data_IF_282314282664
#
_entry.id   IF_282314282664
#
_cell.length_a   1.000
_cell.length_b   1.000
_cell.length_c   1.000
_cell.angle_alpha   90.00
_cell.angle_beta   90.00
_cell.angle_gamma   90.00
#
_symmetry.space_group_name_H-M   'P 1'
#
loop_
_entity.id
_entity.type
_entity.pdbx_description
1 polymer ?
#
# COMPACT_ATOMS: atom_id res chain seq x y z
N UNK A 1 -37.53 17.79 5.08
CA UNK A 1 -36.86 17.02 5.87
C UNK A 1 -36.74 16.06 6.95
N UNK A 2 -38.07 15.47 7.34
CA UNK A 2 -38.54 14.35 7.93
C UNK A 2 -38.37 13.28 6.65
N UNK A 3 -38.38 13.19 5.63
CA UNK A 3 -38.12 11.73 4.47
C UNK A 3 -36.17 11.98 4.60
N UNK A 4 -35.68 12.51 4.56
CA UNK A 4 -33.93 12.87 4.44
C UNK A 4 -33.10 12.34 5.78
N UNK A 5 -34.35 12.58 6.88
CA UNK A 5 -33.74 12.15 8.67
C UNK A 5 -33.93 10.76 8.32
N UNK A 6 -34.87 10.28 7.99
CA UNK A 6 -35.38 9.02 7.84
C UNK A 6 -34.74 8.28 6.59
N UNK A 7 -34.12 8.25 5.90
CA UNK A 7 -33.30 7.52 5.25
C UNK A 7 -31.62 7.70 5.82
N UNK A 8 -30.97 8.71 6.21
CA UNK A 8 -29.91 8.89 7.16
C UNK A 8 -30.40 7.75 8.44
N UNK A 9 -31.28 7.70 8.82
CA UNK A 9 -31.21 6.83 9.95
C UNK A 9 -31.36 5.61 9.74
N UNK A 10 -31.94 5.30 8.64
CA UNK A 10 -32.05 4.07 7.99
C UNK A 10 -30.76 3.32 7.11
N UNK A 11 -29.83 4.35 6.93
CA UNK A 11 -28.44 3.93 6.26
C UNK A 11 -27.95 3.83 7.54
N UNK A 12 -27.85 4.33 8.27
CA UNK A 12 -27.17 4.38 9.97
C UNK A 12 -27.50 2.79 10.56
N UNK A 13 -28.79 2.48 10.42
CA UNK A 13 -29.10 0.88 11.24
C UNK A 13 -28.70 -0.04 9.90
N UNK A 14 -28.39 0.10 8.79
CA UNK A 14 -27.77 -1.06 7.86
C UNK A 14 -26.42 -1.18 7.74
N UNK A 15 -25.27 0.06 8.39
CA UNK A 15 -24.22 0.15 8.25
C UNK A 15 -24.14 -0.14 9.92
N UNK A 16 -24.86 -0.48 10.76
CA UNK A 16 -24.50 -1.07 11.84
C UNK A 16 -24.69 -2.35 12.25
N UNK A 17 -26.05 -3.07 11.21
CA UNK A 17 -25.87 -4.73 11.09
C UNK A 17 -24.98 -5.07 9.68
N UNK A 18 -24.12 -4.16 9.58
CA UNK A 18 -23.31 -4.68 8.80
C UNK A 18 -21.95 -4.70 9.25
N UNK A 19 -21.38 -3.65 9.84
CA UNK A 19 -20.34 -4.09 10.94
C UNK A 19 -20.49 -5.27 11.88
N UNK A 20 -21.88 -5.64 12.39
CA UNK A 20 -21.82 -6.99 13.18
C UNK A 20 -21.88 -8.18 12.75
N UNK A 21 -21.83 -7.77 11.16
CA UNK A 21 -21.89 -8.96 10.34
C UNK A 21 -20.27 -9.16 9.96
N UNK A 22 -19.69 -8.65 9.61
CA UNK A 22 -17.95 -8.00 9.34
C UNK A 22 -17.58 -8.49 10.92
N UNK A 23 -18.02 -7.89 12.33
CA UNK A 23 -17.28 -8.39 13.43
C UNK A 23 -17.25 -9.70 13.34
N UNK A 24 -18.58 -10.57 12.96
CA UNK A 24 -18.76 -11.87 13.31
C UNK A 24 -18.08 -13.08 12.10
N UNK A 25 -17.66 -12.68 10.94
CA UNK A 25 -16.95 -13.10 10.15
C UNK A 25 -15.19 -13.14 10.39
N UNK A 26 -14.93 -11.73 10.99
CA UNK A 26 -13.93 -11.54 11.19
C UNK A 26 -13.10 -12.38 12.55
N UNK A 27 -14.39 -12.86 13.55
CA UNK A 27 -13.93 -13.28 14.79
C UNK A 27 -13.90 -15.24 14.32
N UNK A 28 -14.95 -15.67 12.95
CA UNK A 28 -14.79 -16.71 12.35
C UNK A 28 -13.32 -17.07 11.74
N UNK A 29 -13.45 -16.22 10.96
CA UNK A 29 -12.01 -16.28 10.16
C UNK A 29 -10.76 -16.56 11.02
N UNK A 30 -10.45 -15.75 12.25
CA UNK A 30 -9.88 -15.40 13.10
C UNK A 30 -9.09 -17.05 13.57
N UNK A 31 -10.78 -17.48 13.92
CA UNK A 31 -10.78 -18.85 14.76
C UNK A 31 -10.39 -20.10 13.90
N UNK A 32 -10.60 -19.82 12.62
CA UNK A 32 -10.18 -20.54 11.48
C UNK A 32 -8.55 -20.66 11.34
N UNK A 33 -8.13 -19.56 11.22
CA UNK A 33 -6.72 -19.52 11.06
C UNK A 33 -5.77 -19.53 12.47
N UNK A 34 -6.59 -19.56 13.45
CA UNK A 34 -5.95 -20.05 14.71
C UNK A 34 -5.72 -21.97 14.78
N UNK A 35 -6.85 -22.26 14.32
CA UNK A 35 -6.32 -23.77 13.91
C UNK A 35 -5.68 -24.51 13.02
N UNK A 36 -5.62 -23.69 11.95
CA UNK A 36 -4.63 -24.29 11.04
C UNK A 36 -3.32 -23.36 11.25
N UNK A 37 -2.66 -22.60 12.47
CA UNK A 37 -1.08 -22.75 13.01
C UNK A 37 -1.24 -23.54 13.58
N UNK A 38 -2.32 -24.28 14.25
CA UNK A 38 -1.58 -25.09 15.14
C UNK A 38 -0.74 -27.04 14.01
N UNK A 39 -1.09 -27.03 13.06
CA UNK A 39 -0.58 -28.03 12.01
C UNK A 39 0.80 -27.35 11.13
N UNK A 40 0.97 -25.95 11.32
CA UNK A 40 1.89 -25.44 10.52
C UNK A 40 3.47 -26.30 10.28
N UNK A 41 3.29 -27.24 11.41
CA UNK A 41 4.94 -27.88 11.11
C UNK A 41 4.83 -29.44 9.89
N UNK A 42 3.36 -29.55 9.18
CA UNK A 42 3.36 -30.27 8.70
C UNK A 42 2.25 -30.07 7.69
N UNK A 43 2.25 -29.03 7.23
CA UNK A 43 1.82 -27.94 6.36
C UNK A 43 3.39 -27.88 4.96
N UNK A 44 2.35 -28.14 3.72
CA UNK A 44 3.50 -27.28 2.76
C UNK A 44 4.16 -25.98 2.70
N UNK A 45 4.71 -25.58 1.99
CA UNK A 45 5.30 -24.15 1.88
C UNK A 45 4.49 -22.94 1.54
N UNK A 46 3.34 -23.86 0.62
CA UNK A 46 2.35 -23.14 0.03
C UNK A 46 1.03 -22.70 1.04
N UNK A 47 0.68 -23.49 1.64
CA UNK A 47 -0.57 -23.87 2.57
C UNK A 47 -0.02 -22.88 3.64
N UNK A 48 1.60 -23.42 4.17
CA UNK A 48 2.05 -21.77 5.43
C UNK A 48 2.07 -20.62 5.12
N UNK A 49 2.62 -20.36 3.52
CA UNK A 49 2.48 -19.16 3.06
C UNK A 49 0.82 -18.63 3.17
N UNK A 50 -0.38 -19.49 2.89
CA UNK A 50 -2.16 -18.79 3.04
C UNK A 50 -2.33 -19.09 4.14
N UNK A 51 -1.59 -19.62 5.46
CA UNK A 51 -2.00 -19.08 6.49
C UNK A 51 -1.00 -17.97 7.05
N UNK A 52 0.20 -17.56 6.67
CA UNK A 52 0.67 -16.12 7.23
C UNK A 52 0.30 -15.02 6.39
N UNK A 53 -0.71 -14.77 4.85
CA UNK A 53 -1.48 -13.72 4.43
C UNK A 53 -2.49 -13.85 5.03
N UNK A 54 -3.33 -14.79 5.58
CA UNK A 54 -4.46 -14.11 6.34
C UNK A 54 -4.17 -14.09 7.64
N UNK A 55 -3.13 -14.85 8.33
CA UNK A 55 -3.30 -13.97 9.57
C UNK A 55 -2.98 -12.23 9.38
N UNK A 56 -1.73 -11.91 8.56
CA UNK A 56 -1.57 -11.02 8.44
C UNK A 56 -2.62 -9.75 7.71
N UNK A 57 -3.56 -10.24 6.82
CA UNK A 57 -4.62 -9.10 6.55
C UNK A 57 -5.29 -8.76 7.49
N UNK A 58 -5.83 -10.07 8.83
CA UNK A 58 -6.76 -9.99 10.01
C UNK A 58 -6.08 -8.56 10.77
N UNK A 59 -4.51 -9.01 10.96
CA UNK A 59 -3.88 -8.27 12.04
C UNK A 59 -4.23 -6.95 11.19
N UNK A 60 -3.95 -6.88 10.50
CA UNK A 60 -3.66 -5.71 9.58
C UNK A 60 -5.35 -4.58 9.66
N UNK A 61 -5.63 -5.29 8.76
CA UNK A 61 -7.42 -4.55 8.33
C UNK A 61 -8.33 -4.46 9.69
N UNK A 62 -8.16 -5.25 11.05
CA UNK A 62 -9.23 -5.92 11.66
C UNK A 62 -9.19 -5.80 13.25
N UNK A 63 -7.69 -5.81 13.68
CA UNK A 63 -6.69 -5.83 15.11
C UNK A 63 -6.00 -4.99 14.91
N UNK A 64 -5.93 -3.74 14.27
CA UNK A 64 -5.27 -2.53 14.34
C UNK A 64 -3.68 -3.53 14.70
N UNK A 65 -2.84 -4.56 14.40
CA UNK A 65 -1.94 -4.66 14.81
C UNK A 65 -0.74 -4.97 14.14
N UNK A 66 0.06 -3.63 13.62
CA UNK A 66 0.55 -3.37 12.80
C UNK A 66 1.62 -4.60 12.48
N UNK A 67 2.38 -4.55 13.64
CA UNK A 67 3.97 -4.75 13.95
C UNK A 67 3.37 -6.88 14.24
N UNK A 68 2.33 -7.63 14.28
CA UNK A 68 1.70 -8.35 14.12
C UNK A 68 1.48 -8.96 12.69
N UNK A 69 1.02 -7.96 11.74
CA UNK A 69 0.90 -8.09 10.40
C UNK A 69 2.47 -8.36 9.85
N UNK A 70 2.89 -7.07 10.27
CA UNK A 70 4.57 -7.09 9.75
C UNK A 70 5.32 -8.73 9.78
N UNK A 71 5.45 -9.18 10.66
CA UNK A 71 5.70 -10.12 11.03
C UNK A 71 5.69 -11.13 10.14
N UNK A 72 3.50 -11.36 9.92
CA UNK A 72 3.51 -12.65 9.00
C UNK A 72 3.54 -12.38 7.60
N UNK A 73 3.74 -10.93 7.40
CA UNK A 73 3.97 -10.96 6.04
C UNK A 73 5.74 -10.94 5.96
N UNK A 74 6.40 -11.07 6.77
CA UNK A 74 8.00 -11.52 7.04
C UNK A 74 7.93 -12.98 6.67
N UNK A 75 7.25 -13.83 7.14
CA UNK A 75 7.34 -15.10 7.44
C UNK A 75 6.73 -16.08 5.67
N UNK A 76 5.50 -15.08 5.45
CA UNK A 76 4.72 -15.15 3.82
C UNK A 76 5.93 -15.17 2.82
N UNK A 77 6.89 -14.34 3.34
CA UNK A 77 7.86 -13.92 1.68
C UNK A 77 9.10 -14.79 1.90
N UNK A 78 9.21 -15.77 2.87
CA UNK A 78 10.28 -16.61 3.31
C UNK A 78 9.30 -18.25 2.67
N UNK A 79 8.62 -18.29 2.45
CA UNK A 79 7.91 -19.42 2.03
C UNK A 79 8.38 -19.59 0.75
N UNK A 80 8.84 -21.07 0.41
CA UNK A 80 9.01 -21.30 -1.05
C UNK A 80 8.43 -21.04 -1.93
N UNK A 81 7.11 -21.76 -1.61
CA UNK A 81 6.23 -21.99 -2.76
C UNK A 81 5.30 -20.68 -2.91
N UNK A 82 5.37 -19.59 -1.90
CA UNK A 82 4.37 -18.85 -1.66
C UNK A 82 4.62 -18.11 -3.72
N UNK A 83 2.91 -17.44 -3.98
CA UNK A 83 2.85 -17.42 -5.35
C UNK A 83 3.52 -16.00 -5.48
N UNK A 84 3.67 -15.82 -6.55
CA UNK A 84 4.56 -14.35 -6.94
C UNK A 84 3.80 -13.24 -6.75
N UNK A 85 2.28 -13.76 -6.76
CA UNK A 85 0.99 -12.81 -7.00
C UNK A 85 0.89 -12.18 -5.22
N UNK A 86 1.35 -13.32 -4.16
CA UNK A 86 0.97 -12.96 -3.04
C UNK A 86 2.30 -12.41 -2.68
N UNK A 87 3.07 -12.60 -3.19
CA UNK A 87 5.01 -12.40 -2.36
C UNK A 87 4.96 -10.71 -2.58
N UNK A 88 3.91 -10.55 -4.17
CA UNK A 88 4.14 -9.15 -3.96
C UNK A 88 3.66 -8.26 -3.14
N UNK A 89 2.19 -8.52 -3.19
CA UNK A 89 1.27 -8.01 -2.40
C UNK A 89 1.71 -7.89 -1.21
N UNK A 90 2.64 -8.96 -0.30
CA UNK A 90 3.19 -8.97 0.73
C UNK A 90 4.37 -7.82 0.57
N UNK A 91 5.03 -7.59 -0.20
CA UNK A 91 6.31 -6.93 -0.35
C UNK A 91 5.89 -5.33 -0.47
N UNK A 92 4.80 -5.33 -1.13
CA UNK A 92 3.79 -3.75 -1.38
C UNK A 92 3.80 -3.41 0.12
N UNK A 93 2.65 -4.21 0.53
CA UNK A 93 2.53 -4.11 2.25
C UNK A 93 3.65 -3.92 3.52
N UNK A 94 4.86 -4.60 3.40
CA UNK A 94 5.94 -4.52 4.23
C UNK A 94 6.69 -3.71 3.41
N UNK A 95 6.78 -2.86 2.81
CA UNK A 95 7.08 -1.51 2.59
C UNK A 95 5.82 -0.39 3.08
N UNK A 96 4.98 -0.56 2.80
CA UNK A 96 4.18 0.46 3.50
C UNK A 96 3.92 0.52 5.27
N UNK A 97 3.90 -0.72 5.42
CA UNK A 97 4.22 -0.79 6.85
C UNK A 97 5.50 -0.27 7.19
N UNK A 98 6.74 -0.35 6.91
CA UNK A 98 8.08 0.23 7.40
C UNK A 98 8.25 1.85 7.32
N UNK A 99 7.57 2.27 5.88
CA UNK A 99 7.42 3.64 5.95
C UNK A 99 6.66 4.50 7.09
N UNK A 100 5.71 3.84 7.77
CA UNK A 100 4.99 3.90 8.36
C UNK A 100 5.65 3.92 9.81
N UNK A 101 6.55 3.00 10.42
CA UNK A 101 7.30 3.23 10.94
C UNK A 101 8.38 3.73 11.70
N UNK A 102 8.56 4.38 10.38
CA UNK A 102 10.03 5.61 9.86
C UNK A 102 11.09 4.72 9.27
N UNK A 103 10.90 3.40 9.24
CA UNK A 103 11.43 2.62 8.63
C UNK A 103 11.87 3.12 7.24
N UNK A 104 12.86 3.92 6.84
CA UNK A 104 12.44 4.24 5.56
C UNK A 104 13.90 3.39 4.07
N UNK A 105 14.48 3.28 4.94
CA UNK A 105 15.43 2.23 4.73
C UNK A 105 15.24 0.42 4.09
N UNK A 106 14.19 0.18 5.62
CA UNK A 106 13.26 -1.04 5.14
C UNK A 106 12.33 -0.46 4.04
N UNK A 107 11.26 0.42 4.42
CA UNK A 107 10.43 0.92 2.71
C UNK A 107 10.97 0.68 1.51
N UNK A 108 12.30 1.16 1.29
CA UNK A 108 13.06 1.49 -0.13
C UNK A 108 13.34 0.21 -0.22
N UNK A 109 14.01 -0.69 0.15
CA UNK A 109 14.32 -2.33 -0.13
C UNK A 109 13.22 -2.87 -0.31
N UNK A 110 12.09 -3.15 0.21
CA UNK A 110 11.08 -3.98 0.03
C UNK A 110 10.44 -3.38 -1.26
N UNK A 111 9.72 -2.43 -1.12
CA UNK A 111 9.84 -1.22 -3.13
C UNK A 111 10.74 -1.75 -4.04
N UNK A 112 11.74 -1.95 -3.56
CA UNK A 112 12.48 -2.00 -4.81
C UNK A 112 12.65 -3.59 -5.36
N UNK A 113 12.34 -4.47 -4.04
CA UNK A 113 12.30 -5.95 -4.24
C UNK A 113 11.07 -6.16 -5.03
N UNK A 114 9.96 -5.37 -4.77
CA UNK A 114 8.59 -5.03 -5.33
C UNK A 114 8.61 -4.95 -6.82
N UNK A 115 9.63 -3.69 -7.05
CA UNK A 115 9.86 -3.45 -8.47
C UNK A 115 10.43 -4.47 -9.45
N UNK A 116 11.68 -5.45 -8.97
CA UNK A 116 12.14 -6.48 -9.38
C UNK A 116 11.00 -7.23 -10.08
N UNK A 117 10.40 -7.34 -9.43
CA UNK A 117 9.42 -8.78 -9.71
C UNK A 117 7.89 -8.22 -10.33
N UNK A 118 7.73 -7.44 -9.77
CA UNK A 118 6.07 -6.47 -10.88
C UNK A 118 6.79 -6.66 -12.08
N UNK A 119 5.73 -7.08 -13.29
CA UNK A 119 5.63 -6.84 -14.54
C UNK A 119 5.63 -6.06 -15.15
N UNK A 120 4.67 -5.07 -14.65
CA UNK A 120 4.08 -3.71 -14.89
C UNK A 120 4.12 -2.55 -13.80
N UNK A 121 4.83 -1.67 -13.34
CA UNK A 121 4.72 -1.19 -12.03
C UNK A 121 3.68 0.17 -12.67
N UNK A 122 3.01 0.44 -11.80
CA UNK A 122 2.17 1.62 -12.04
C UNK A 122 2.61 2.76 -11.63
N UNK A 123 2.03 4.15 -12.28
CA UNK A 123 2.67 5.23 -11.52
C UNK A 123 2.36 5.52 -10.35
N UNK A 124 1.55 5.20 -9.15
CA UNK A 124 1.55 5.15 -8.21
C UNK A 124 2.55 4.41 -7.26
N UNK A 125 2.91 3.17 -7.75
CA UNK A 125 4.13 2.46 -7.39
C UNK A 125 5.46 3.60 -7.40
N UNK A 126 5.47 4.11 -8.32
CA UNK A 126 6.57 4.94 -8.84
C UNK A 126 6.58 6.16 -7.77
N UNK A 127 5.49 7.52 -7.63
CA UNK A 127 5.42 8.01 -6.73
C UNK A 127 5.91 7.74 -5.50
N UNK A 128 4.78 6.47 -4.86
CA UNK A 128 5.56 5.58 -3.00
C UNK A 128 6.80 5.72 -3.27
N UNK A 129 7.67 5.21 -4.23
CA UNK A 129 9.08 4.93 -4.02
C UNK A 129 9.57 6.45 -4.02
N UNK A 130 9.06 7.40 -4.66
CA UNK A 130 9.82 8.89 -5.04
C UNK A 130 9.46 9.49 -3.12
N UNK A 131 8.60 8.97 -3.17
CA UNK A 131 7.66 9.94 -1.36
C UNK A 131 9.23 9.28 -0.33
N UNK A 132 9.29 8.19 -0.65
CA UNK A 132 10.36 7.23 0.26
C UNK A 132 11.83 7.71 0.41
N UNK A 133 12.28 8.20 -0.93
CA UNK A 133 13.63 8.74 -0.88
C UNK A 133 13.50 10.11 -0.84
N UNK A 134 12.30 10.68 -1.00
CA UNK A 134 12.44 12.38 -0.34
C UNK A 134 12.45 12.16 0.90
N UNK A 135 11.71 11.28 1.90
CA UNK A 135 11.87 11.26 3.49
C UNK A 135 13.44 10.86 3.80
N UNK A 136 13.69 10.14 2.71
CA UNK A 136 15.04 9.90 3.22
C UNK A 136 16.56 10.78 3.08
N UNK A 137 16.06 11.75 2.77
CA UNK A 137 16.51 13.20 1.61
C UNK A 137 17.31 13.29 0.89
N UNK A 138 16.95 11.89 -0.14
CA UNK A 138 17.96 11.57 -0.95
C UNK A 138 17.11 12.15 -2.44
N UNK A 139 17.04 13.85 -2.44
CA UNK A 139 16.06 14.61 -3.39
C UNK A 139 16.23 14.08 -4.74
N UNK A 140 17.69 13.88 -5.35
CA UNK A 140 18.20 13.71 -6.83
C UNK A 140 16.95 12.21 -7.32
N UNK A 141 17.21 10.93 -6.21
CA UNK A 141 16.42 9.46 -6.78
C UNK A 141 15.21 9.93 -6.27
N UNK A 142 14.61 11.44 -5.54
CA UNK A 142 13.43 11.38 -5.71
C UNK A 142 12.87 11.70 -6.88
N UNK A 143 13.53 12.64 -7.47
CA UNK A 143 13.32 13.62 -8.80
C UNK A 143 13.28 12.50 -9.66
N UNK A 144 13.86 11.85 -9.89
CA UNK A 144 14.26 11.00 -10.74
C UNK A 144 13.02 9.87 -11.13
N UNK A 145 12.32 9.38 -9.78
CA UNK A 145 11.47 8.54 -9.71
C UNK A 145 10.28 9.46 -9.65
N UNK A 146 9.73 10.25 -9.33
CA UNK A 146 8.86 10.99 -9.62
C UNK A 146 8.56 11.61 -10.91
N UNK A 147 9.74 11.70 -11.83
CA UNK A 147 9.34 12.02 -13.36
C UNK A 147 9.22 10.99 -14.28
N UNK A 148 9.92 9.26 -13.54
CA UNK A 148 9.56 8.59 -14.23
C UNK A 148 8.13 7.98 -13.88
N UNK A 149 7.23 8.45 -12.86
CA UNK A 149 6.14 8.58 -12.45
C UNK A 149 4.75 8.94 -13.25
N UNK A 150 5.67 10.68 -13.72
CA UNK A 150 4.75 11.48 -14.70
C UNK A 150 4.70 10.65 -15.75
N UNK A 151 6.04 10.41 -16.36
CA UNK A 151 6.26 9.74 -18.06
C UNK A 151 5.18 8.34 -18.18
N UNK A 152 5.22 7.92 -17.16
CA UNK A 152 4.22 6.52 -17.06
C UNK A 152 2.80 7.07 -17.08
N UNK A 153 2.51 7.99 -16.02
CA UNK A 153 0.99 8.19 -16.38
C UNK A 153 0.69 8.97 -17.45
N UNK A 154 1.38 9.44 -17.70
CA UNK A 154 0.70 9.90 -19.68
C UNK A 154 1.02 9.42 -20.85
N UNK A 155 1.96 8.41 -20.72
CA UNK A 155 1.93 6.95 -21.76
C UNK A 155 0.86 5.98 -21.61
N UNK A 156 0.28 6.55 -20.09
CA UNK A 156 -1.07 5.08 -19.85
C UNK A 156 -2.47 5.91 -19.55
N UNK A 157 -2.29 7.24 -19.65
CA UNK A 157 -3.42 7.90 -19.74
C UNK A 157 -4.50 7.96 -18.45
N UNK A 158 -3.18 7.74 -17.07
CA UNK A 158 -3.54 7.86 -16.19
C UNK A 158 -3.50 9.36 -15.65
N UNK A 159 -4.37 9.85 -15.21
CA UNK A 159 -4.41 11.37 -14.54
C UNK A 159 -3.32 11.28 -13.29
N UNK A 160 -2.55 12.45 -13.93
CA UNK A 160 -1.33 12.72 -12.65
C UNK A 160 -2.33 13.34 -11.48
N UNK A 161 -2.15 12.66 -10.04
CA UNK A 161 -3.04 13.41 -9.13
C UNK A 161 -1.98 15.00 -8.43
N UNK A 162 -3.26 15.96 -7.69
CA UNK A 162 -2.69 16.66 -6.91
C UNK A 162 -1.01 16.43 -5.92
N UNK A 163 -2.12 15.17 -5.02
CA UNK A 163 -0.69 15.11 -4.23
C UNK A 163 0.68 14.57 -5.10
N UNK A 164 0.82 13.80 -6.32
CA UNK A 164 1.54 13.44 -6.91
C UNK A 164 2.78 14.91 -7.25
N UNK A 165 1.99 15.76 -7.76
CA UNK A 165 2.37 16.85 -8.14
C UNK A 165 3.22 17.73 -6.99
N UNK A 166 2.57 17.54 -5.77
CA UNK A 166 3.14 18.03 -4.55
C UNK A 166 4.63 17.34 -4.75
N UNK A 167 5.03 16.22 -4.44
CA UNK A 167 6.56 15.91 -4.55
C UNK A 167 7.06 15.87 -5.85
N UNK A 168 6.30 16.38 -7.24
CA UNK A 168 7.31 16.99 -7.85
C UNK A 168 8.09 18.24 -7.80
N UNK A 169 6.67 19.40 -7.38
CA UNK A 169 7.47 20.17 -7.11
C UNK A 169 8.42 21.11 -6.01
N UNK A 170 8.16 19.68 -4.95
CA UNK A 170 9.23 19.98 -3.84
C UNK A 170 10.39 19.33 -4.42
N UNK A 171 10.91 18.31 -4.85
CA UNK A 171 11.99 18.34 -5.93
C UNK A 171 12.63 19.09 -6.61
N UNK A 172 12.02 19.68 -7.35
CA UNK A 172 12.33 20.26 -8.58
C UNK A 172 12.98 21.46 -7.52
N UNK A 173 11.92 22.14 -6.63
CA UNK A 173 12.70 23.17 -5.85
C UNK A 173 13.78 23.17 -5.02
N UNK A 174 13.82 21.98 -4.50
CA UNK A 174 14.96 21.53 -3.51
C UNK A 174 16.39 21.33 -4.37
N UNK A 175 15.95 21.01 -5.67
CA UNK A 175 17.44 20.48 -6.93
C UNK A 175 17.50 22.31 -7.63
N UNK A 176 16.66 23.19 -7.17
CA UNK A 176 16.97 24.68 -7.85
C UNK A 176 16.21 24.66 -9.49
N UNK A 177 15.08 23.86 -9.77
CA UNK A 177 15.52 23.82 -11.47
C UNK A 177 13.44 24.30 -11.33
N UNK A 178 13.11 25.27 -10.31
CA UNK A 178 12.18 26.30 -10.47
C UNK A 178 11.28 26.37 -11.70
N UNK A 179 12.16 26.89 -12.64
CA UNK A 179 11.65 27.22 -14.18
C UNK A 179 11.14 26.31 -14.87
N UNK A 180 11.70 24.95 -14.83
CA UNK A 180 11.15 23.82 -15.19
C UNK A 180 9.94 23.48 -14.89
N UNK A 181 9.24 23.51 -13.62
CA UNK A 181 7.96 23.84 -12.84
C UNK A 181 6.91 24.26 -13.83
N UNK A 182 6.72 24.74 -14.32
CA UNK A 182 5.93 25.60 -15.09
C UNK A 182 4.91 25.27 -15.71
N UNK A 183 5.56 24.39 -16.73
CA UNK A 183 4.70 23.01 -17.36
C UNK A 183 3.58 22.35 -16.81
N UNK A 184 4.44 22.25 -15.09
CA UNK A 184 3.55 21.13 -14.77
C UNK A 184 2.02 22.09 -13.60
N UNK A 185 2.82 23.11 -13.57
CA UNK A 185 1.96 23.67 -12.87
C UNK A 185 0.66 24.02 -13.23
N UNK A 186 0.57 24.48 -15.15
CA UNK A 186 -0.43 24.47 -15.67
C UNK A 186 -1.20 23.49 -15.65
N UNK A 187 -0.39 22.32 -15.68
CA UNK A 187 -1.47 20.52 -15.85
C UNK A 187 -2.00 20.38 -14.47
N UNK A 188 -1.46 21.01 -13.44
CA UNK A 188 -1.62 21.04 -12.50
C UNK A 188 -3.54 21.84 -12.21
N UNK A 189 -3.14 22.89 -12.80
CA UNK A 189 -4.49 24.01 -12.61
C UNK A 189 -5.38 23.03 -13.19
N UNK A 190 -5.50 21.98 -14.29
CA UNK A 190 -6.25 21.66 -14.97
C UNK A 190 -7.73 20.56 -13.88
N UNK A 191 -6.93 20.35 -12.76
CA UNK A 191 -7.52 19.61 -11.94
C UNK A 191 -8.64 20.04 -11.16
N UNK A 192 -8.78 21.39 -11.28
CA UNK A 192 -9.79 22.24 -10.22
C UNK A 192 -11.19 22.81 -11.31
#
# INVERSE_FOLDING_TARGET
EAQTILRKEKKEEQAKALDKDIARFVKIAQQEVDVLKKGLADMKSYDRSMVWYYQAYLNLAYNDNMSAARSNYLKLVKEEDATPQIKLAAYYTLAQLALSEEDVDGGIRYLKIWFKTTPEPTPQAYVFLSQAYYIKGDTQKSFNVIMEAKRLADETGITFRENWFNILFATHTDLGLRYEQVPFYEESLELY
#
